data_IF_123615772216
#
_entry.id   IF_123615772216
#
_cell.length_a   1.000
_cell.length_b   1.000
_cell.length_c   1.000
_cell.angle_alpha   90.00
_cell.angle_beta   90.00
_cell.angle_gamma   90.00
#
_symmetry.space_group_name_H-M   'P 1'
#
loop_
_entity.id
_entity.type
_entity.pdbx_description
1 polymer ?
#
# COMPACT_ATOMS: atom_id res chain seq x y z
N UNK A 1 34.93 11.34 -41.56
CA UNK A 1 34.02 11.23 -41.56
C UNK A 1 32.93 10.84 -40.71
N UNK A 2 32.61 10.33 -40.15
CA UNK A 2 31.53 9.75 -39.06
C UNK A 2 30.36 10.49 -39.23
N UNK A 3 29.41 9.55 -39.88
CA UNK A 3 28.16 9.53 -40.47
C UNK A 3 26.93 9.53 -39.09
N UNK A 4 26.52 10.80 -38.57
CA UNK A 4 25.75 10.60 -37.77
C UNK A 4 24.24 10.00 -38.11
N UNK A 5 24.17 8.44 -37.81
CA UNK A 5 22.54 7.96 -38.39
C UNK A 5 21.91 7.86 -36.96
N UNK A 6 20.98 9.37 -37.03
CA UNK A 6 20.09 9.14 -36.68
C UNK A 6 19.73 8.21 -35.55
N UNK A 7 19.68 8.64 -34.11
CA UNK A 7 18.51 8.40 -32.72
C UNK A 7 17.36 8.10 -33.36
N UNK A 8 16.77 8.90 -34.52
CA UNK A 8 15.19 9.40 -35.00
C UNK A 8 14.49 8.56 -35.32
N UNK A 9 14.89 7.23 -35.37
CA UNK A 9 14.13 5.83 -36.20
C UNK A 9 13.12 5.35 -35.05
N UNK A 10 13.19 5.79 -33.57
CA UNK A 10 12.99 5.42 -32.38
C UNK A 10 11.74 5.91 -31.76
N UNK A 11 11.39 6.76 -32.61
CA UNK A 11 10.05 7.59 -31.83
C UNK A 11 8.90 7.52 -33.10
N UNK A 12 7.98 7.28 -32.06
CA UNK A 12 6.67 6.82 -32.44
C UNK A 12 5.75 7.95 -33.08
N UNK A 13 5.98 8.60 -34.07
CA UNK A 13 5.37 9.86 -34.65
C UNK A 13 3.77 9.77 -34.78
N UNK A 14 3.29 8.62 -34.89
CA UNK A 14 2.03 8.22 -35.33
C UNK A 14 1.03 8.82 -34.12
N UNK A 15 1.42 8.75 -32.94
CA UNK A 15 0.52 9.06 -31.53
C UNK A 15 -0.03 10.59 -32.00
N UNK A 16 1.30 11.36 -31.93
CA UNK A 16 -0.02 12.61 -32.17
C UNK A 16 -0.18 13.07 -33.70
N UNK A 17 -0.29 12.22 -34.52
CA UNK A 17 -1.30 12.33 -35.38
C UNK A 17 -3.29 12.02 -35.10
N UNK A 18 -3.43 11.50 -33.95
CA UNK A 18 -4.64 10.83 -33.80
C UNK A 18 -5.32 12.25 -32.75
N UNK A 19 -6.79 12.21 -33.22
CA UNK A 19 -7.73 12.91 -32.67
C UNK A 19 -7.35 13.14 -30.91
N UNK A 20 -7.35 14.53 -30.42
CA UNK A 20 -7.25 14.94 -28.77
C UNK A 20 -7.90 13.63 -28.24
N UNK A 21 -9.21 13.49 -28.26
CA UNK A 21 -10.23 12.90 -27.96
C UNK A 21 -9.96 10.73 -27.72
N UNK A 22 -9.20 10.40 -28.90
CA UNK A 22 -8.23 9.42 -29.21
C UNK A 22 -6.75 9.48 -28.43
N UNK A 23 -5.94 10.43 -28.07
CA UNK A 23 -4.59 10.39 -27.51
C UNK A 23 -5.14 9.94 -25.89
N UNK A 24 -6.37 10.79 -25.54
CA UNK A 24 -6.27 11.03 -23.86
C UNK A 24 -7.26 9.58 -23.20
N UNK A 25 -7.63 9.05 -24.48
CA UNK A 25 -8.61 7.31 -24.15
C UNK A 25 -7.12 6.69 -24.09
N UNK A 26 -6.49 6.96 -24.80
CA UNK A 26 -5.31 5.93 -24.84
C UNK A 26 -4.33 6.17 -23.37
N UNK A 27 -4.39 7.49 -23.08
CA UNK A 27 -3.68 7.69 -21.82
C UNK A 27 -4.41 6.90 -20.81
N UNK A 28 -5.48 7.09 -20.19
CA UNK A 28 -6.71 6.54 -19.36
C UNK A 28 -6.09 5.06 -19.66
N UNK A 29 -6.52 4.44 -20.96
CA UNK A 29 -6.48 3.28 -20.93
C UNK A 29 -4.98 2.89 -20.38
N UNK A 30 -4.02 3.17 -20.61
CA UNK A 30 -2.44 2.92 -20.27
C UNK A 30 -2.39 2.96 -18.74
N UNK A 31 -3.68 3.37 -17.96
CA UNK A 31 -3.73 3.76 -16.45
C UNK A 31 -3.09 2.51 -15.91
N UNK A 32 -2.30 2.50 -14.49
CA UNK A 32 -1.91 0.71 -14.01
C UNK A 32 -3.13 0.34 -13.89
N UNK A 33 -3.93 -1.14 -13.58
CA UNK A 33 -4.98 -1.79 -12.55
C UNK A 33 -4.59 -1.19 -11.24
N UNK A 34 -5.52 -1.70 -10.52
CA UNK A 34 -5.02 -1.69 -9.15
C UNK A 34 -4.11 -2.62 -8.73
N UNK A 35 -2.88 -1.75 -7.81
CA UNK A 35 -1.68 -1.75 -7.81
C UNK A 35 -1.04 -1.92 -5.90
N UNK A 36 -0.30 -2.82 -5.66
CA UNK A 36 -0.16 -2.33 -3.93
C UNK A 36 0.63 -1.45 -3.62
N UNK A 37 0.78 -0.55 -2.90
CA UNK A 37 1.36 0.80 -2.35
C UNK A 37 1.73 -0.01 -0.94
N UNK A 38 2.88 -0.55 -0.92
CA UNK A 38 3.45 -0.24 -0.10
C UNK A 38 4.32 0.68 0.91
N UNK A 39 3.74 1.43 1.79
CA UNK A 39 4.11 2.66 2.32
C UNK A 39 5.26 2.02 3.65
N UNK A 40 6.53 2.77 4.53
CA UNK A 40 7.74 2.34 4.69
C UNK A 40 7.79 4.42 5.55
N UNK A 41 8.47 4.34 6.12
CA UNK A 41 9.23 5.70 7.01
C UNK A 41 10.11 5.43 7.47
N UNK A 42 11.16 5.78 7.27
CA UNK A 42 12.58 6.06 6.89
C UNK A 42 13.69 4.96 5.94
N UNK A 43 14.76 5.16 6.04
CA UNK A 43 15.53 5.02 4.92
C UNK A 43 15.63 3.67 5.09
N UNK A 44 15.03 3.18 3.65
CA UNK A 44 14.98 1.56 3.74
C UNK A 44 15.43 1.55 2.10
N UNK A 45 17.17 2.26 2.40
CA UNK A 45 18.46 1.42 1.68
C UNK A 45 19.43 1.13 3.09
N UNK A 46 19.37 0.09 3.55
CA UNK A 46 20.02 -1.00 4.04
C UNK A 46 21.44 -1.15 3.17
N UNK A 47 22.87 -0.27 2.45
CA UNK A 47 24.03 -0.57 2.02
C UNK A 47 24.67 0.47 1.38
N UNK A 48 24.09 1.64 1.51
CA UNK A 48 25.11 2.70 1.75
C UNK A 48 25.18 3.55 2.13
N UNK A 49 26.37 4.26 3.45
CA UNK A 49 26.97 5.37 3.46
C UNK A 49 26.55 6.49 2.98
N UNK A 50 25.37 7.02 2.56
CA UNK A 50 25.91 8.36 1.93
C UNK A 50 24.68 8.95 1.00
N UNK A 51 23.32 8.06 1.36
CA UNK A 51 22.17 8.70 0.46
C UNK A 51 21.68 10.03 1.35
N UNK A 52 21.04 11.12 0.62
CA UNK A 52 20.16 11.99 1.12
C UNK A 52 19.22 11.54 2.66
N UNK A 53 19.70 11.55 3.92
CA UNK A 53 18.19 11.48 4.66
C UNK A 53 17.23 12.11 4.05
N UNK A 54 16.24 10.70 3.20
CA UNK A 54 15.29 11.10 3.47
C UNK A 54 14.13 11.35 4.40
N UNK A 55 13.89 12.61 5.23
CA UNK A 55 12.52 12.24 6.01
C UNK A 55 11.41 12.39 5.20
N UNK A 56 10.51 11.16 5.47
CA UNK A 56 9.29 11.16 4.91
C UNK A 56 8.80 9.89 5.10
N UNK A 57 7.24 9.37 4.05
CA UNK A 57 7.42 8.44 3.86
C UNK A 57 7.68 8.17 2.29
N UNK A 58 7.90 6.54 1.76
CA UNK A 58 8.69 6.31 0.66
C UNK A 58 8.07 5.44 0.51
N UNK A 59 7.26 4.35 -0.54
CA UNK A 59 6.72 3.70 -1.79
C UNK A 59 7.83 2.71 -2.51
N UNK A 60 7.88 1.51 -2.44
CA UNK A 60 8.67 0.95 -3.44
C UNK A 60 7.58 0.82 -4.67
N UNK A 61 6.60 0.97 -5.05
CA UNK A 61 5.17 1.12 -5.85
C UNK A 61 6.04 1.57 -7.30
N UNK A 62 5.97 0.98 -8.29
CA UNK A 62 6.07 1.15 -9.39
C UNK A 62 5.68 2.59 -9.82
N UNK A 63 6.11 4.01 -10.42
CA UNK A 63 5.62 5.07 -10.56
C UNK A 63 5.02 4.84 -11.78
N UNK A 64 3.86 5.30 -12.27
CA UNK A 64 3.03 4.83 -13.43
C UNK A 64 3.38 5.27 -14.28
N UNK A 65 3.72 4.66 -15.67
CA UNK A 65 4.52 5.45 -16.87
C UNK A 65 3.77 6.35 -17.34
N UNK A 66 2.77 6.52 -17.12
CA UNK A 66 2.04 7.92 -17.51
C UNK A 66 2.65 9.31 -16.80
N UNK A 67 2.95 9.05 -15.67
CA UNK A 67 3.48 10.12 -14.75
C UNK A 67 4.53 10.44 -15.15
N UNK A 68 5.50 10.20 -16.70
CA UNK A 68 6.94 9.96 -16.85
C UNK A 68 6.79 10.25 -18.22
N UNK A 69 6.10 9.20 -19.01
CA UNK A 69 6.14 10.04 -20.62
C UNK A 69 6.03 11.17 -21.68
N UNK A 70 5.38 11.33 -21.48
CA UNK A 70 5.26 13.26 -21.71
C UNK A 70 4.22 14.12 -20.90
N UNK A 71 4.50 15.22 -20.94
CA UNK A 71 3.42 16.53 -20.43
C UNK A 71 2.30 16.03 -20.37
N UNK A 72 1.48 15.61 -21.92
CA UNK A 72 -0.14 15.29 -21.83
C UNK A 72 -0.17 14.05 -21.36
N UNK A 73 0.44 12.92 -21.06
CA UNK A 73 0.14 11.91 -20.26
C UNK A 73 0.49 12.01 -18.82
N UNK A 74 1.11 13.11 -18.33
CA UNK A 74 1.28 13.56 -17.09
C UNK A 74 0.16 14.36 -16.38
N UNK A 75 -0.58 15.09 -17.48
CA UNK A 75 -1.50 16.12 -16.97
C UNK A 75 -2.88 15.26 -16.97
N UNK A 76 -2.96 14.23 -17.96
CA UNK A 76 -4.26 13.01 -17.66
C UNK A 76 -3.88 11.84 -16.47
N UNK A 77 -2.84 12.04 -16.11
CA UNK A 77 -2.25 11.37 -15.38
C UNK A 77 -3.12 11.88 -13.94
N UNK A 78 -2.32 13.10 -13.46
CA UNK A 78 -2.16 13.95 -12.46
C UNK A 78 -3.79 14.23 -12.17
N UNK A 79 -4.82 13.79 -12.77
CA UNK A 79 -6.09 14.01 -12.35
C UNK A 79 -6.53 12.72 -11.67
N UNK A 80 -6.04 11.80 -11.37
CA UNK A 80 -6.42 10.23 -10.31
C UNK A 80 -5.15 10.31 -9.35
N UNK A 81 -3.93 10.41 -9.56
CA UNK A 81 -2.59 10.25 -8.87
C UNK A 81 -2.69 11.74 -8.42
N UNK A 82 -2.64 11.68 -6.93
CA UNK A 82 -1.97 12.69 -5.80
C UNK A 82 -0.85 11.81 -5.59
N UNK A 83 0.00 13.10 -4.88
CA UNK A 83 1.66 13.16 -3.95
C UNK A 83 0.61 12.49 -2.44
N UNK A 84 0.65 11.83 -1.78
CA UNK A 84 0.38 11.83 -0.78
C UNK A 84 1.43 11.25 0.41
N UNK A 85 0.72 11.18 1.66
CA UNK A 85 1.59 10.90 2.88
C UNK A 85 2.78 11.66 3.15
N UNK A 86 2.14 13.12 3.40
CA UNK A 86 3.34 14.49 3.95
C UNK A 86 3.84 13.80 5.45
N UNK A 87 4.42 14.22 5.84
CA UNK A 87 4.86 13.65 6.86
C UNK A 87 5.76 14.32 7.67
N UNK A 88 5.78 14.42 9.19
CA UNK A 88 6.50 15.83 9.84
C UNK A 88 5.97 17.28 8.76
N UNK A 89 5.27 17.20 8.74
CA UNK A 89 5.15 18.99 8.09
C UNK A 89 5.64 18.94 6.51
N UNK A 90 6.39 17.86 6.22
CA UNK A 90 7.19 17.52 5.08
C UNK A 90 6.20 17.46 4.04
N UNK A 91 6.10 17.51 2.56
CA UNK A 91 5.17 17.62 1.43
C UNK A 91 4.99 15.88 1.09
N UNK A 92 4.04 15.24 0.86
CA UNK A 92 3.84 13.95 0.40
C UNK A 92 4.02 13.64 -0.92
N UNK A 93 5.09 12.53 -0.60
CA UNK A 93 6.21 11.84 -1.58
C UNK A 93 5.42 10.62 -2.75
N UNK A 94 4.53 9.74 -2.40
CA UNK A 94 3.73 8.87 -2.86
C UNK A 94 2.87 8.99 -3.86
N UNK A 95 3.05 8.68 -4.80
CA UNK A 95 1.73 8.42 -5.82
C UNK A 95 0.90 7.71 -5.58
N UNK A 96 -0.13 8.20 -5.18
CA UNK A 96 -1.59 7.24 -5.01
C UNK A 96 -2.45 7.47 -5.83
N UNK A 97 -3.42 6.97 -6.23
CA UNK A 97 -4.97 6.90 -6.73
C UNK A 97 -5.88 6.37 -5.90
N UNK A 98 -6.31 7.27 -4.76
CA UNK A 98 -7.32 7.09 -3.68
C UNK A 98 -8.59 5.64 -4.17
N UNK A 99 -9.08 6.10 -5.84
CA UNK A 99 -9.70 4.94 -6.19
C UNK A 99 -9.09 3.76 -6.48
N UNK A 100 -8.61 3.41 -6.97
CA UNK A 100 -7.74 2.58 -7.74
C UNK A 100 -6.48 1.56 -7.06
N UNK A 101 -5.86 2.24 -6.16
CA UNK A 101 -4.93 1.59 -5.22
C UNK A 101 -5.23 0.99 -3.97
N UNK A 102 -3.97 0.00 -3.62
CA UNK A 102 -4.06 -0.27 -2.14
C UNK A 102 -2.90 0.15 -1.60
N UNK A 103 -3.08 1.26 -0.47
CA UNK A 103 -2.01 1.08 0.56
C UNK A 103 -2.06 0.28 1.10
N UNK A 104 -0.25 -0.10 1.70
CA UNK A 104 -0.19 -1.19 2.11
C UNK A 104 1.23 -0.75 3.13
N UNK A 105 0.24 -1.58 4.69
CA UNK A 105 1.42 -1.93 5.36
C UNK A 105 2.19 -3.30 5.55
N UNK A 106 3.24 -3.34 4.90
CA UNK A 106 4.33 -4.51 4.93
C UNK A 106 4.85 -4.98 6.22
N UNK A 107 5.20 -5.82 6.41
CA UNK A 107 6.44 -6.65 7.57
C UNK A 107 7.33 -6.19 7.55
N UNK A 108 8.29 -5.74 8.64
CA UNK A 108 9.47 -5.18 8.63
C UNK A 108 10.34 -5.84 10.28
N UNK A 109 11.61 -6.24 9.70
CA UNK A 109 12.17 -6.93 10.55
C UNK A 109 12.68 -5.95 11.91
N UNK A 110 12.70 -6.74 13.24
CA UNK A 110 12.44 -6.33 13.98
C UNK A 110 11.10 -6.33 15.15
N UNK A 111 11.52 -6.93 16.21
CA UNK A 111 10.58 -6.89 17.13
C UNK A 111 9.37 -5.77 17.58
N UNK A 112 8.32 -5.92 17.36
CA UNK A 112 7.37 -4.50 17.11
C UNK A 112 8.14 -3.44 15.87
N UNK A 113 8.84 -3.42 14.91
CA UNK A 113 8.86 -3.11 14.08
C UNK A 113 7.71 -2.18 13.00
N UNK A 114 7.11 -3.39 12.45
CA UNK A 114 5.82 -3.51 11.78
C UNK A 114 4.79 -2.19 12.74
N UNK A 115 4.79 -2.94 13.92
CA UNK A 115 3.44 -1.96 13.99
C UNK A 115 3.92 -0.71 14.74
N UNK A 116 5.39 -0.48 14.93
CA UNK A 116 5.67 0.92 15.13
C UNK A 116 5.79 1.88 14.16
N UNK A 117 6.17 1.03 12.54
CA UNK A 117 6.15 2.21 11.73
C UNK A 117 4.73 2.52 11.65
N UNK A 118 3.42 1.53 11.51
CA UNK A 118 2.16 1.91 11.56
C UNK A 118 1.57 3.23 12.46
N UNK A 119 2.15 2.93 13.56
CA UNK A 119 1.58 3.62 14.99
C UNK A 119 2.27 5.32 14.36
N UNK A 120 3.58 5.57 13.89
CA UNK A 120 4.43 5.88 13.37
C UNK A 120 3.83 7.05 12.38
N UNK A 121 3.24 6.43 11.26
CA UNK A 121 2.54 6.64 9.94
C UNK A 121 1.43 7.53 10.20
N UNK A 122 0.43 6.44 11.24
CA UNK A 122 -1.02 7.37 11.23
C UNK A 122 -0.74 8.16 12.42
N UNK A 123 0.57 8.71 12.80
CA UNK A 123 0.51 9.91 14.17
C UNK A 123 1.14 10.91 12.95
N UNK A 124 2.40 10.98 12.65
CA UNK A 124 2.63 11.93 11.70
C UNK A 124 2.45 12.26 10.26
N UNK A 125 1.46 11.34 9.57
CA UNK A 125 1.08 11.40 8.36
C UNK A 125 0.02 12.54 8.02
N UNK A 126 -0.24 13.88 7.37
CA UNK A 126 -1.60 14.44 7.57
C UNK A 126 -2.72 13.87 7.91
N UNK A 127 -3.70 14.23 8.59
CA UNK A 127 -4.86 13.20 8.54
C UNK A 127 -6.09 13.38 7.45
N UNK A 128 -5.49 14.54 7.05
CA UNK A 128 -6.74 14.82 5.18
C UNK A 128 -5.94 13.73 4.22
N UNK A 129 -4.54 13.56 4.10
CA UNK A 129 -4.35 12.55 3.09
C UNK A 129 -4.86 10.91 3.70
N UNK A 130 -4.35 10.69 4.87
CA UNK A 130 -4.61 9.52 5.32
C UNK A 130 -6.79 9.25 5.14
N UNK A 131 -7.30 10.11 5.25
CA UNK A 131 -8.53 10.62 4.75
C UNK A 131 -9.16 9.71 3.27
N UNK A 132 -8.46 10.11 2.82
CA UNK A 132 -8.47 9.77 0.84
C UNK A 132 -8.23 8.36 0.68
N UNK A 133 -7.63 7.71 1.74
CA UNK A 133 -7.48 6.27 1.58
C UNK A 133 -8.39 5.62 1.79
N UNK A 134 -9.13 4.42 0.36
CA UNK A 134 -10.43 3.59 0.54
C UNK A 134 -9.94 2.15 0.64
N UNK A 135 -9.02 2.09 0.52
CA UNK A 135 -8.32 -0.04 0.11
C UNK A 135 -7.26 0.24 1.18
N UNK A 136 -6.89 -0.45 2.28
CA UNK A 136 -6.18 -0.83 2.85
C UNK A 136 -5.72 -2.28 3.16
N UNK A 137 -4.78 -2.65 2.87
CA UNK A 137 -4.13 -4.02 2.99
C UNK A 137 -2.69 -3.92 4.24
N UNK A 138 -3.01 -4.90 5.00
CA UNK A 138 -2.58 -4.99 6.25
C UNK A 138 -1.72 -6.51 6.30
N UNK A 139 -0.37 -6.69 6.76
CA UNK A 139 0.25 -7.61 6.75
C UNK A 139 0.29 -8.11 8.21
N UNK A 140 0.05 -9.74 8.82
CA UNK A 140 -0.23 -10.27 9.85
C UNK A 140 0.77 -9.49 11.19
N UNK A 141 2.16 -9.37 10.73
CA UNK A 141 3.28 -8.63 11.57
C UNK A 141 2.30 -7.26 12.12
N UNK A 142 1.49 -7.05 11.74
CA UNK A 142 1.50 -5.61 12.46
C UNK A 142 0.18 -6.46 13.89
N UNK A 143 -0.43 -7.27 13.91
CA UNK A 143 -1.19 -7.92 14.79
C UNK A 143 -0.85 -9.14 15.36
N UNK A 144 0.33 -9.41 14.81
CA UNK A 144 1.18 -11.20 15.52
C UNK A 144 2.26 -11.29 15.75
N UNK A 145 2.63 -10.71 16.85
CA UNK A 145 4.03 -10.85 16.92
C UNK A 145 4.94 -11.97 17.28
N UNK A 146 4.80 -13.10 17.24
CA UNK A 146 5.45 -14.38 17.23
C UNK A 146 5.27 -15.35 16.57
N UNK A 147 5.62 -15.84 16.12
CA UNK A 147 5.77 -17.86 15.83
C UNK A 147 4.21 -18.34 16.59
N UNK A 148 4.89 -18.14 18.04
CA UNK A 148 3.58 -18.92 18.51
C UNK A 148 2.32 -18.09 18.83
N UNK A 149 1.38 -18.64 18.40
CA UNK A 149 -0.08 -17.64 18.50
C UNK A 149 -0.47 -17.69 19.90
N UNK A 150 -0.54 -16.21 20.02
CA UNK A 150 -0.87 -15.87 21.86
C UNK A 150 -2.36 -15.33 21.43
N UNK A 151 -3.33 -15.81 21.52
CA UNK A 151 -4.75 -15.29 21.72
C UNK A 151 -5.04 -13.96 22.07
N UNK A 152 -4.96 -14.10 23.09
CA UNK A 152 -5.16 -12.68 24.02
C UNK A 152 -4.24 -11.55 23.75
N UNK A 153 -3.23 -11.07 23.76
CA UNK A 153 -2.19 -10.70 23.18
C UNK A 153 -2.75 -10.13 21.38
N UNK A 154 -2.93 -10.98 20.56
CA UNK A 154 -3.47 -10.98 19.06
C UNK A 154 -4.39 -10.25 18.81
N UNK A 155 -5.19 -10.12 20.29
CA UNK A 155 -6.49 -9.88 20.21
C UNK A 155 -6.60 -8.66 20.32
N UNK A 156 -6.01 -8.06 21.49
CA UNK A 156 -5.60 -6.55 21.88
C UNK A 156 -5.25 -6.20 20.69
N UNK A 157 -3.93 -6.21 20.24
CA UNK A 157 -3.43 -5.69 18.97
C UNK A 157 -4.84 -5.55 17.37
N UNK A 158 -4.92 -6.63 17.37
CA UNK A 158 -5.99 -6.03 16.17
C UNK A 158 -6.97 -5.39 16.62
N UNK A 159 -7.27 -4.95 17.75
CA UNK A 159 -8.64 -4.23 18.51
C UNK A 159 -7.73 -2.99 18.36
N UNK A 160 -6.64 -2.62 18.80
CA UNK A 160 -5.75 -1.23 18.39
C UNK A 160 -5.98 -0.79 17.37
N UNK A 161 -5.02 -1.81 16.78
CA UNK A 161 -4.86 -1.35 15.02
C UNK A 161 -6.15 -0.88 14.42
N UNK A 162 -7.11 -1.84 14.38
CA UNK A 162 -8.52 -0.89 13.91
C UNK A 162 -9.16 -0.24 14.61
N UNK A 163 -9.01 0.25 15.51
CA UNK A 163 -9.28 1.56 15.89
C UNK A 163 -8.51 2.74 15.74
N UNK A 164 -7.11 2.57 15.54
CA UNK A 164 -6.36 3.30 15.05
C UNK A 164 -6.63 3.74 13.34
N UNK A 165 -7.22 2.24 12.82
CA UNK A 165 -7.47 3.30 11.30
C UNK A 165 -8.76 3.80 11.21
N UNK A 166 -9.87 3.48 11.78
CA UNK A 166 -11.15 3.90 12.26
C UNK A 166 -11.23 5.46 12.62
N UNK A 167 -10.08 6.06 13.23
CA UNK A 167 -9.79 7.35 13.95
C UNK A 167 -9.16 8.26 12.62
N UNK A 168 -8.33 7.21 12.11
CA UNK A 168 -7.17 8.37 11.10
C UNK A 168 -7.63 7.97 9.88
N UNK A 169 -7.96 6.83 9.53
CA UNK A 169 -8.61 6.78 8.35
C UNK A 169 -9.87 6.74 7.87
N UNK A 170 -11.08 6.95 8.32
CA UNK A 170 -12.17 7.44 7.57
C UNK A 170 -12.98 6.82 6.39
N UNK A 171 -12.29 7.01 5.60
CA UNK A 171 -12.15 6.92 4.01
C UNK A 171 -12.50 5.67 3.67
N UNK A 172 -11.46 4.63 4.59
CA UNK A 172 -11.45 3.06 3.88
C UNK A 172 -12.82 2.38 4.12
N UNK A 173 -13.41 1.77 3.13
CA UNK A 173 -14.12 0.99 2.48
C UNK A 173 -13.91 -0.47 2.68
N UNK A 174 -12.21 -0.59 2.14
CA UNK A 174 -12.28 -2.11 2.41
C UNK A 174 -10.57 -2.34 2.93
N UNK A 175 -11.05 -3.54 3.95
CA UNK A 175 -9.44 -4.10 4.37
C UNK A 175 -9.47 -5.30 4.08
N UNK A 176 -8.06 -5.56 3.53
CA UNK A 176 -6.96 -6.82 3.18
C UNK A 176 -6.13 -6.81 3.94
N UNK A 177 -6.56 -8.23 5.01
CA UNK A 177 -5.26 -9.20 5.46
C UNK A 177 -4.77 -9.96 4.62
N UNK A 178 -3.68 -9.36 5.01
CA UNK A 178 -2.63 -10.25 4.11
C UNK A 178 -1.60 -11.40 5.17
N UNK A 179 -1.48 -12.41 5.01
CA UNK A 179 -0.74 -13.58 6.22
C UNK A 179 0.70 -13.18 5.46
N UNK A 180 2.02 -13.52 6.46
CA UNK A 180 2.79 -14.04 6.13
C UNK A 180 3.21 -15.32 5.43
N UNK A 181 3.57 -14.91 4.09
CA UNK A 181 4.44 -16.27 4.10
C UNK A 181 4.81 -17.72 4.27
N UNK A 182 4.38 -18.52 4.19
CA UNK A 182 4.81 -19.75 5.33
C UNK A 182 6.96 -19.68 4.96
N UNK A 183 7.16 -19.59 4.54
CA UNK A 183 8.39 -19.49 4.23
C UNK A 183 9.35 -18.47 5.46
N UNK A 184 8.64 -17.55 5.99
CA UNK A 184 8.89 -16.47 6.71
C UNK A 184 8.49 -17.24 8.16
N UNK A 185 8.17 -18.35 8.81
CA UNK A 185 8.27 -18.66 9.71
C UNK A 185 8.79 -19.54 10.56
N UNK A 186 9.39 -19.89 11.78
CA UNK A 186 10.32 -20.34 11.77
C UNK A 186 10.29 -22.08 11.58
N UNK A 187 11.19 -22.52 11.91
CA UNK A 187 11.61 -24.08 11.03
C UNK A 187 10.70 -25.55 12.34
N UNK A 188 10.38 -24.57 13.16
CA UNK A 188 10.13 -25.25 14.49
C UNK A 188 8.27 -25.64 14.52
N UNK A 189 7.38 -24.61 14.00
CA UNK A 189 5.88 -24.61 14.07
C UNK A 189 4.93 -24.88 12.39
N UNK A 190 4.98 -26.22 12.29
CA UNK A 190 4.50 -26.03 11.00
C UNK A 190 3.03 -26.18 11.41
N UNK A 191 2.36 -25.13 11.04
CA UNK A 191 1.26 -24.94 11.33
C UNK A 191 0.08 -25.01 9.85
N UNK A 192 -0.54 -25.59 9.49
CA UNK A 192 -1.63 -25.71 8.36
C UNK A 192 -2.16 -24.64 7.99
N UNK A 193 -1.63 -24.35 6.48
CA UNK A 193 -2.30 -22.66 6.07
C UNK A 193 -3.99 -22.55 6.65
N UNK A 194 -4.89 -23.89 6.51
CA UNK A 194 -6.33 -23.17 6.88
C UNK A 194 -6.52 -23.25 8.30
N UNK A 195 -5.73 -23.49 9.03
CA UNK A 195 -5.60 -23.03 10.60
C UNK A 195 -5.07 -21.62 10.57
N UNK A 196 -4.59 -21.41 10.04
CA UNK A 196 -4.03 -19.76 10.11
C UNK A 196 -5.44 -18.91 9.65
N UNK A 197 -5.80 -19.24 8.65
CA UNK A 197 -6.64 -18.71 7.89
C UNK A 197 -7.83 -18.31 8.42
N UNK A 198 -8.52 -19.72 9.41
CA UNK A 198 -9.34 -19.84 10.37
C UNK A 198 -8.79 -18.58 11.85
N UNK A 199 -7.80 -19.20 12.15
CA UNK A 199 -7.58 -17.96 13.65
C UNK A 199 -7.45 -16.78 13.57
N UNK A 200 -6.75 -16.41 12.32
CA UNK A 200 -6.80 -14.81 11.98
C UNK A 200 -8.44 -14.53 11.50
N UNK A 201 -9.47 -14.91 11.09
CA UNK A 201 -10.61 -14.96 10.62
C UNK A 201 -11.31 -14.66 11.94
N UNK A 202 -11.19 -15.85 12.52
CA UNK A 202 -11.79 -15.59 14.27
C UNK A 202 -11.29 -14.35 15.06
N UNK A 203 -9.71 -13.93 14.94
CA UNK A 203 -9.34 -12.67 15.74
C UNK A 203 -10.02 -11.62 15.11
N UNK A 204 -9.91 -11.17 13.83
CA UNK A 204 -10.37 -10.29 13.03
C UNK A 204 -12.08 -10.33 13.50
N UNK A 205 -12.88 -11.08 13.13
CA UNK A 205 -13.93 -11.26 13.63
C UNK A 205 -14.31 -10.39 14.61
N UNK A 206 -13.44 -11.26 15.81
CA UNK A 206 -13.71 -10.83 17.18
C UNK A 206 -13.23 -9.25 17.82
N UNK A 207 -12.34 -9.07 16.83
CA UNK A 207 -11.91 -7.74 17.02
C UNK A 207 -12.99 -6.44 16.42
N UNK A 208 -13.32 -6.59 15.27
CA UNK A 208 -14.12 -5.54 14.57
C UNK A 208 -15.77 -5.78 15.85
N UNK A 209 -16.44 -7.09 15.86
CA UNK A 209 -17.34 -6.53 17.08
C UNK A 209 -17.36 -6.21 18.13
N UNK A 210 -15.89 -6.65 19.20
CA UNK A 210 -15.57 -5.49 20.29
C UNK A 210 -15.69 -4.34 19.80
N UNK A 211 -14.73 -3.86 18.32
CA UNK A 211 -15.12 -2.24 18.56
C UNK A 211 -16.35 -1.89 18.14
N UNK A 212 -17.44 -2.60 17.40
CA UNK A 212 -18.80 -2.24 16.93
C UNK A 212 -19.52 -1.90 18.13
N UNK A 213 -19.33 -2.65 19.31
CA UNK A 213 -20.17 -2.38 20.60
C UNK A 213 -19.35 -1.35 21.64
N UNK A 214 -18.07 -1.02 21.54
CA UNK A 214 -17.35 0.17 21.92
C UNK A 214 -17.74 1.58 21.24
N UNK A 215 -17.92 1.57 19.89
CA UNK A 215 -18.17 2.96 18.86
C UNK A 215 -19.37 2.70 18.42
N UNK A 216 -20.87 3.05 19.02
CA UNK A 216 -22.03 2.79 18.38
C UNK A 216 -22.40 3.65 17.17
N UNK A 217 -23.13 3.37 15.90
CA UNK A 217 -23.28 3.92 14.64
C UNK A 217 -21.95 3.95 13.80
N UNK A 218 -20.56 3.24 14.16
CA UNK A 218 -19.75 2.80 13.10
C UNK A 218 -20.11 2.17 12.03
N UNK A 219 -19.82 1.65 10.84
CA UNK A 219 -20.15 0.69 10.04
C UNK A 219 -18.60 0.10 10.01
N UNK A 220 -18.01 -0.67 9.82
CA UNK A 220 -16.69 -1.27 9.75
C UNK A 220 -16.75 -1.39 8.44
N UNK A 221 -15.24 -1.33 7.77
CA UNK A 221 -15.11 -1.61 6.23
C UNK A 221 -15.35 -3.08 5.98
N UNK A 222 -15.56 -3.33 5.06
CA UNK A 222 -15.36 -4.97 4.36
C UNK A 222 -14.30 -5.59 4.14
N UNK A 223 -14.35 -6.66 4.45
CA UNK A 223 -12.70 -7.30 4.80
C UNK A 223 -12.78 -8.69 4.18
N UNK A 224 -11.29 -9.23 4.11
CA UNK A 224 -11.19 -10.08 3.30
C UNK A 224 -9.62 -10.42 3.58
N UNK A 225 -9.21 -11.86 3.53
CA UNK A 225 -8.12 -12.53 3.78
C UNK A 225 -7.22 -13.06 2.57
N UNK A 226 -6.21 -12.57 2.01
CA UNK A 226 -5.67 -12.38 0.73
C UNK A 226 -3.92 -12.99 0.99
N UNK A 227 -3.46 -14.03 -0.15
CA UNK A 227 -2.05 -14.10 0.50
C UNK A 227 -1.53 -12.76 -0.59
N UNK A 228 -0.19 -12.42 -0.30
CA UNK A 228 0.84 -11.61 -1.14
C UNK A 228 0.60 -11.47 -2.39
N UNK A 229 1.03 -12.89 -2.74
CA UNK A 229 0.71 -13.48 -4.37
C UNK A 229 -0.51 -12.84 -5.08
N UNK A 230 -1.70 -12.92 -4.43
CA UNK A 230 -2.32 -12.23 -5.24
C UNK A 230 -2.33 -10.85 -5.34
N UNK A 231 -1.92 -10.52 -5.27
CA UNK A 231 -1.44 -9.01 -5.96
C UNK A 231 -0.43 -8.85 -6.82
N UNK A 232 0.39 -10.14 -7.25
CA UNK A 232 1.36 -10.46 -8.16
C UNK A 232 0.78 -10.46 -9.70
N UNK A 233 -0.66 -10.59 -9.87
CA UNK A 233 -1.16 -11.44 -11.11
C UNK A 233 -1.24 -10.20 -12.05
N UNK A 234 -0.95 -8.71 -11.67
CA UNK A 234 -1.63 -7.72 -12.83
C UNK A 234 -0.76 -6.84 -13.26
N UNK A 235 0.83 -7.36 -13.73
CA UNK A 235 2.35 -7.16 -14.02
C UNK A 235 2.82 -8.03 -14.97
N UNK A 236 2.86 -8.77 -15.94
CA UNK A 236 3.03 -9.48 -16.82
C UNK A 236 2.11 -9.60 -17.83
N UNK A 237 1.85 -8.72 -18.53
CA UNK A 237 1.76 -9.15 -19.99
C UNK A 237 2.38 -7.36 -20.88
#
# INVERSE_FOLDING_TARGET
>A
MSNPQSLDSAAFRNFCKLPTELRLKIWNYNLPPARLVPIQYGSSWAGRSGSPSWTGCTSSATIPSNLHACSESRDEALKYYGLGFGFARGPGQIFLDPEHDILYFGPRDGYMAADSQFQTIMSMCDPEELALVRRLAINDALFWVDDSYRSMTAASLTVELLRRIQARMPGVEEIIFVPRPEQSRGPETYIEPSMVYMRMAHQIQTALATLCEQTPGWTPPCWRILPLSAFQSVGAA
#
